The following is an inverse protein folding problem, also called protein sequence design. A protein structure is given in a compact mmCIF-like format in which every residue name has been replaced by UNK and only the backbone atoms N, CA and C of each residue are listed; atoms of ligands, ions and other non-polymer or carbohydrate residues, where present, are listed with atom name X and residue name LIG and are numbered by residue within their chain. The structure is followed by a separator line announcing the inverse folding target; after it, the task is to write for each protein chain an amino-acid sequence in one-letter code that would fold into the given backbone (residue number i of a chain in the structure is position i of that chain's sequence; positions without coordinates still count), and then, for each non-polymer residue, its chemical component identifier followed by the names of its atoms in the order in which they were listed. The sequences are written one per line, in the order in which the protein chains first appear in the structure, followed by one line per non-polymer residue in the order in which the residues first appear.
data_IF_528827028118
#
_entry.id   IF_528827028118
#
_cell.length_a   1.000
_cell.length_b   1.000
_cell.length_c   1.000
_cell.angle_alpha   90.00
_cell.angle_beta   90.00
_cell.angle_gamma   90.00
#
_symmetry.space_group_name_H-M   'P 1'
#
loop_
_entity.id
_entity.type
_entity.pdbx_description
1 polymer ?
#
# COMPACT_ATOMS: atom_id res chain seq x y z
N UNK A 1 -6.09 -16.17 18.64
CA UNK A 1 -7.41 -15.15 18.63
C UNK A 1 -6.98 -14.15 16.95
N UNK A 2 -7.60 -14.66 15.73
CA UNK A 2 -7.22 -14.10 14.24
C UNK A 2 -8.47 -13.04 14.48
N UNK A 3 -9.46 -12.56 15.44
CA UNK A 3 -10.59 -12.36 14.75
C UNK A 3 -10.77 -10.66 15.03
N UNK A 4 -9.53 -9.59 15.28
CA UNK A 4 -9.69 -8.44 15.65
C UNK A 4 -9.06 -7.27 14.75
N UNK A 5 -8.91 -7.70 12.89
CA UNK A 5 -8.52 -6.74 12.28
C UNK A 5 -8.86 -5.59 12.03
N UNK A 6 -10.12 -5.13 12.59
CA UNK A 6 -10.89 -3.99 12.32
C UNK A 6 -10.71 -2.60 13.82
N UNK A 7 -9.47 -3.36 14.58
CA UNK A 7 -9.23 -3.03 15.43
C UNK A 7 -7.73 -2.04 15.72
N UNK A 8 -7.78 -0.60 16.28
CA UNK A 8 -6.29 0.00 16.59
C UNK A 8 -5.38 -1.10 17.34
N UNK A 9 -4.27 -0.89 17.44
CA UNK A 9 -3.11 -1.71 17.76
C UNK A 9 -3.15 -3.01 17.84
N UNK A 10 -3.17 -3.68 16.54
CA UNK A 10 -2.62 -4.69 16.10
C UNK A 10 -1.27 -4.97 16.29
N UNK A 11 -0.80 -6.42 16.33
CA UNK A 11 0.48 -6.59 16.08
C UNK A 11 0.95 -7.39 15.10
N UNK A 12 1.13 -6.25 14.41
CA UNK A 12 1.73 -6.09 12.25
C UNK A 12 2.79 -6.80 12.50
N UNK A 13 4.05 -6.81 13.73
CA UNK A 13 5.13 -8.09 13.76
C UNK A 13 4.86 -9.51 13.92
N UNK A 14 3.65 -9.62 14.40
CA UNK A 14 3.53 -10.66 14.87
C UNK A 14 2.46 -11.13 13.45
N UNK A 15 2.12 -10.62 12.92
CA UNK A 15 1.41 -10.59 11.38
C UNK A 15 2.54 -11.08 9.89
N UNK A 16 3.48 -10.28 10.30
CA UNK A 16 4.89 -10.81 9.70
C UNK A 16 5.63 -12.13 9.86
N UNK A 17 5.78 -12.27 10.73
CA UNK A 17 6.06 -13.74 11.26
C UNK A 17 5.22 -14.64 10.74
N UNK A 18 4.15 -14.57 11.21
CA UNK A 18 2.85 -15.38 11.06
C UNK A 18 2.45 -15.90 9.07
N UNK A 19 2.97 -14.60 8.36
CA UNK A 19 2.89 -14.29 7.23
C UNK A 19 4.23 -14.39 6.31
N UNK A 20 4.71 -15.37 6.84
CA UNK A 20 6.39 -15.52 6.31
C UNK A 20 6.67 -14.23 5.83
N UNK A 21 6.92 -13.27 5.99
CA UNK A 21 7.35 -11.82 5.83
C UNK A 21 6.35 -11.38 4.24
N UNK A 22 5.02 -11.54 5.09
CA UNK A 22 4.14 -10.73 3.89
C UNK A 22 3.34 -10.25 4.57
N UNK A 23 3.43 -9.31 5.03
CA UNK A 23 2.56 -8.80 6.25
C UNK A 23 1.54 -7.86 4.88
N UNK A 24 2.45 -7.22 4.29
CA UNK A 24 1.60 -6.12 3.12
C UNK A 24 0.39 -6.74 2.32
N UNK A 25 0.80 -8.15 1.64
CA UNK A 25 -0.21 -8.71 1.12
C UNK A 25 -1.28 -9.60 2.11
N UNK A 26 -1.08 -9.93 2.71
CA UNK A 26 -2.27 -10.45 3.94
C UNK A 26 -3.05 -9.54 4.49
N UNK A 27 -2.66 -8.28 5.21
CA UNK A 27 -3.39 -7.21 5.75
C UNK A 27 -4.42 -6.74 4.08
N UNK A 28 -3.40 -5.80 2.94
CA UNK A 28 -4.31 -5.54 2.04
C UNK A 28 -5.07 -6.47 1.69
N UNK A 29 -5.21 -8.07 1.36
CA UNK A 29 -5.93 -9.31 0.76
C UNK A 29 -7.53 -9.16 1.77
N UNK A 30 -7.11 -8.98 3.02
CA UNK A 30 -7.88 -8.66 4.01
C UNK A 30 -9.27 -8.00 4.05
N UNK A 31 -8.42 -6.45 4.26
CA UNK A 31 -9.31 -5.25 4.29
C UNK A 31 -9.52 -5.16 2.94
N UNK A 32 -9.23 -5.39 1.82
CA UNK A 32 -9.97 -5.01 0.21
C UNK A 32 -11.16 -6.19 0.24
N UNK A 33 -10.86 -7.49 0.93
CA UNK A 33 -12.47 -8.52 1.19
C UNK A 33 -12.99 -8.37 1.96
N UNK A 34 -12.81 -7.84 3.16
CA UNK A 34 -13.57 -7.22 3.87
C UNK A 34 -14.80 -5.79 3.80
N UNK A 35 -13.98 -4.97 2.94
CA UNK A 35 -14.53 -3.78 2.72
C UNK A 35 -15.53 -4.28 1.08
N UNK A 36 -15.37 -5.47 0.84
CA UNK A 36 -16.10 -5.94 -0.64
C UNK A 36 -15.68 -5.04 -1.76
N UNK A 37 -14.56 -4.40 -1.76
CA UNK A 37 -13.93 -3.92 -2.60
C UNK A 37 -13.15 -4.66 -3.87
N UNK A 38 -12.81 -6.04 -3.83
CA UNK A 38 -12.59 -6.63 -4.64
C UNK A 38 -13.48 -6.65 -5.85
N UNK A 39 -14.59 -7.46 -5.23
CA UNK A 39 -16.20 -7.33 -5.36
C UNK A 39 -16.98 -6.38 -6.64
N UNK A 40 -16.65 -5.17 -5.44
CA UNK A 40 -17.20 -3.54 -5.74
C UNK A 40 -16.61 -3.30 -7.39
N UNK A 41 -15.58 -3.72 -7.29
CA UNK A 41 -14.67 -3.04 -8.92
C UNK A 41 -14.22 -4.18 -9.52
N UNK A 42 -14.83 -5.22 -9.85
CA UNK A 42 -14.45 -6.70 -10.21
C UNK A 42 -12.59 -7.19 -9.97
N UNK A 43 -12.27 -6.96 -9.09
CA UNK A 43 -10.82 -7.12 -8.92
C UNK A 43 -10.60 -8.44 -8.93
N UNK A 44 -10.45 -9.52 -9.88
CA UNK A 44 -9.97 -11.15 -9.53
C UNK A 44 -8.87 -11.03 -8.38
N UNK A 45 -9.53 -12.21 -7.49
CA UNK A 45 -8.37 -11.84 -6.89
C UNK A 45 -7.04 -12.85 -6.59
N UNK A 46 -6.22 -13.54 -7.31
CA UNK A 46 -5.82 -13.42 -8.51
C UNK A 46 -4.70 -12.64 -8.64
N UNK A 47 -5.25 -11.76 -9.90
CA UNK A 47 -4.46 -10.13 -9.79
C UNK A 47 -4.08 -9.54 -8.83
N UNK A 48 -5.17 -9.69 -7.83
CA UNK A 48 -4.68 -8.69 -6.24
C UNK A 48 -3.61 -9.02 -5.46
N UNK A 49 -3.56 -10.49 -5.82
CA UNK A 49 -2.47 -10.91 -4.74
C UNK A 49 -1.55 -10.86 -5.61
N UNK A 50 -1.18 -11.44 -7.02
CA UNK A 50 -0.05 -10.89 -7.67
C UNK A 50 0.63 -9.76 -7.98
N UNK A 51 -0.37 -8.58 -7.49
CA UNK A 51 0.35 -6.81 -7.76
C UNK A 51 0.60 -6.49 -6.42
N UNK A 52 0.47 -7.28 -5.28
CA UNK A 52 0.25 -6.90 -3.81
C UNK A 52 1.97 -7.66 -3.46
N UNK A 53 2.14 -9.28 -3.79
CA UNK A 53 3.21 -9.92 -3.73
C UNK A 53 4.12 -8.92 -4.28
N UNK A 54 4.25 -8.79 -5.51
CA UNK A 54 5.19 -7.67 -6.53
C UNK A 54 5.39 -6.25 -5.80
N UNK A 55 4.37 -5.44 -5.40
CA UNK A 55 4.65 -4.52 -4.87
C UNK A 55 5.31 -4.97 -3.26
N UNK A 56 5.00 -5.81 -2.57
CA UNK A 56 5.38 -6.18 -0.85
C UNK A 56 7.24 -6.57 -1.62
N UNK A 57 7.41 -7.25 -2.51
CA UNK A 57 8.95 -7.34 -3.37
C UNK A 57 9.50 -5.76 -3.28
N UNK A 58 9.02 -4.69 -3.99
CA UNK A 58 9.85 -4.00 -3.95
C UNK A 58 10.17 -2.68 -2.78
N UNK A 59 9.62 -3.79 -1.49
CA UNK A 59 9.73 -2.67 -0.04
C UNK A 59 10.91 -3.37 0.03
N UNK A 60 12.11 -2.68 0.86
CA UNK A 60 13.36 -3.31 0.45
C UNK A 60 13.46 -3.85 2.31
N UNK A 61 13.84 -5.08 2.05
CA UNK A 61 13.39 -5.96 3.57
C UNK A 61 14.72 -5.45 4.11
N UNK A 62 15.75 -4.79 4.10
CA UNK A 62 17.15 -4.16 5.02
C UNK A 62 16.50 -2.92 5.84
N UNK A 63 15.96 -2.07 4.70
CA UNK A 63 15.22 -0.93 5.41
C UNK A 63 14.63 -0.91 7.16
N UNK A 64 14.84 -0.76 8.10
CA UNK A 64 14.60 -0.93 8.84
C UNK A 64 13.35 -0.38 9.82
N UNK A 65 13.13 0.30 9.12
CA UNK A 65 11.47 0.88 9.33
C UNK A 65 10.34 1.18 7.59
N UNK A 66 10.84 1.82 7.08
CA UNK A 66 10.27 1.96 5.74
C UNK A 66 10.03 0.61 4.64
N UNK A 67 9.60 -0.12 5.26
CA UNK A 67 9.35 -1.61 4.39
C UNK A 67 7.84 -2.31 4.57
N UNK A 68 7.77 -3.18 4.21
CA UNK A 68 6.35 -3.54 3.97
C UNK A 68 5.42 -4.25 4.93
N UNK A 69 6.32 -4.51 6.75
CA UNK A 69 5.85 -4.19 7.87
C UNK A 69 5.36 -2.52 8.03
N UNK A 70 5.61 -1.79 7.47
CA UNK A 70 5.28 -0.23 8.30
C UNK A 70 4.41 0.06 7.09
N UNK A 71 4.41 -0.37 5.85
CA UNK A 71 3.06 -0.19 4.69
C UNK A 71 2.23 -0.72 5.22
N UNK A 72 1.95 -2.00 5.66
CA UNK A 72 1.12 -3.18 6.38
C UNK A 72 0.31 -2.38 7.29
N UNK A 73 1.15 -1.66 8.15
CA UNK A 73 0.21 -0.93 9.21
C UNK A 73 0.06 0.29 9.01
N UNK A 74 0.11 0.98 7.86
CA UNK A 74 -0.17 2.20 7.59
C UNK A 74 -1.61 1.86 6.76
N UNK A 75 -1.77 0.85 6.06
CA UNK A 75 -2.96 0.20 5.47
C UNK A 75 -4.37 -0.38 6.45
N UNK A 76 -3.84 -0.95 8.08
CA UNK A 76 -4.19 -1.56 8.47
C UNK A 76 -5.11 -0.36 9.05
N UNK A 77 -3.96 0.80 9.53
CA UNK A 77 -4.16 2.28 10.38
C UNK A 77 -5.45 2.91 9.42
N UNK A 78 -5.37 2.99 8.15
CA UNK A 78 -5.90 3.65 7.41
C UNK A 78 -7.88 3.38 7.33
N UNK A 79 -7.65 2.02 7.64
CA UNK A 79 -8.45 0.92 7.63
C UNK A 79 -9.74 1.24 8.61
N UNK A 80 -9.22 1.40 9.66
CA UNK A 80 -9.40 1.52 10.78
C UNK A 80 -9.92 2.93 11.33
N UNK A 81 -9.09 4.42 11.11
CA UNK A 81 -10.05 5.61 10.76
C UNK A 81 -10.91 5.90 9.65
N UNK A 82 -10.81 5.17 8.51
CA UNK A 82 -11.75 4.67 7.95
C UNK A 82 -13.60 4.14 8.47
N UNK A 83 -13.29 3.74 9.37
CA UNK A 83 -14.16 3.18 9.86
C UNK A 83 -14.78 3.88 11.62
N UNK A 84 -14.31 4.99 11.37
CA UNK A 84 -15.20 6.13 13.00
C UNK A 84 -16.09 6.12 12.56
N UNK A 85 -16.93 5.95 13.11
CA UNK A 85 -18.51 6.66 13.32
C UNK A 85 -19.01 7.73 12.26
N UNK A 86 -18.04 8.63 12.85
CA UNK A 86 -17.95 10.12 12.09
C UNK A 86 -17.87 10.08 10.59
N UNK A 87 -17.18 8.95 10.08
CA UNK A 87 -16.95 9.64 8.81
C UNK A 87 -18.31 8.29 7.99
N UNK A 88 -19.19 8.02 8.84
CA UNK A 88 -20.24 6.70 8.15
C UNK A 88 -20.75 7.68 6.70
N UNK A 89 -20.72 6.15 5.97
CA UNK A 89 -21.24 7.01 4.37
C UNK A 89 -21.10 8.12 3.97
N UNK A 90 -19.61 8.99 4.58
CA UNK A 90 -19.23 9.85 4.00
C UNK A 90 -18.01 9.99 2.51
N UNK A 91 -17.51 8.89 2.45
CA UNK A 91 -16.95 8.55 1.43
C UNK A 91 -17.36 7.16 0.77
N UNK A 92 -17.76 7.48 -0.85
CA UNK A 92 -17.96 6.28 -2.04
C UNK A 92 -16.81 5.30 -1.52
N UNK A 93 -17.71 3.91 -2.29
CA UNK A 93 -16.53 2.77 -2.44
C UNK A 93 -15.22 3.02 -3.44
N UNK A 94 -14.69 4.09 -3.96
CA UNK A 94 -13.97 4.31 -5.04
C UNK A 94 -12.92 5.26 -4.10
N UNK A 95 -13.11 5.93 -3.20
CA UNK A 95 -12.45 7.05 -2.35
C UNK A 95 -11.74 5.91 -1.32
N UNK A 96 -12.45 5.40 -0.72
CA UNK A 96 -11.91 4.03 0.41
C UNK A 96 -11.30 3.11 -0.58
N UNK A 97 -11.55 2.99 -1.42
CA UNK A 97 -10.09 1.76 -2.32
C UNK A 97 -9.03 2.62 -2.31
N UNK A 98 -9.25 3.72 -3.08
CA UNK A 98 -8.32 4.38 -3.15
C UNK A 98 -7.32 5.14 -1.52
N UNK A 99 -7.73 5.66 -0.80
CA UNK A 99 -7.14 5.92 0.42
C UNK A 99 -6.17 4.43 0.81
N UNK A 100 -6.92 3.58 0.43
CA UNK A 100 -6.52 2.39 0.71
C UNK A 100 -4.72 1.29 0.26
N UNK A 101 -5.52 2.04 -1.15
CA UNK A 101 -4.40 2.02 -2.32
C UNK A 101 -2.74 2.69 -2.02
N UNK A 102 -3.15 3.97 -1.72
CA UNK A 102 -2.30 5.00 -1.23
C UNK A 102 -1.82 3.99 -0.17
N UNK A 103 -2.40 4.03 1.00
CA UNK A 103 -1.72 3.38 1.97
C UNK A 103 -0.87 2.32 1.60
N UNK A 104 -1.03 1.83 0.88
CA UNK A 104 -0.47 0.59 0.17
C UNK A 104 0.93 0.65 -0.19
N UNK A 105 1.23 1.61 -1.06
CA UNK A 105 1.74 1.79 -1.68
C UNK A 105 3.00 2.78 -1.69
N UNK A 106 2.51 4.22 -0.37
CA UNK A 106 3.09 5.32 -0.23
C UNK A 106 4.41 5.25 0.12
N UNK A 107 5.35 4.04 0.73
CA UNK A 107 6.73 4.21 0.41
C UNK A 107 7.27 3.07 -0.08
N UNK A 108 7.25 2.86 -1.03
CA UNK A 108 7.55 1.43 -1.87
C UNK A 108 8.35 1.83 -2.35
N UNK A 109 9.46 0.83 -2.57
CA UNK A 109 11.09 1.21 -2.81
C UNK A 109 11.71 2.41 -2.21
N UNK A 110 11.74 2.87 -1.09
CA UNK A 110 12.02 3.41 -0.21
C UNK A 110 13.68 3.22 0.62
N UNK A 111 14.25 4.17 0.05
CA UNK A 111 15.86 3.99 0.17
C UNK A 111 16.53 4.06 1.47
N UNK A 112 15.88 3.90 2.49
CA UNK A 112 16.02 4.29 3.96
C UNK A 112 16.47 6.17 4.10
N UNK A 113 16.38 7.11 3.27
CA UNK A 113 17.11 7.55 3.49
C UNK A 113 16.15 8.99 3.43
N UNK A 114 16.24 10.03 3.46
CA UNK A 114 15.32 10.91 3.50
C UNK A 114 15.58 11.87 1.96
N UNK A 115 14.02 12.77 1.73
CA UNK A 115 14.75 13.63 0.32
C UNK A 115 15.15 14.30 0.47
N UNK A 116 15.88 15.29 2.07
CA UNK A 116 16.69 16.57 1.95
C UNK A 116 18.34 15.41 1.77
N UNK A 117 18.50 14.38 2.44
CA UNK A 117 19.89 13.48 1.95
C UNK A 117 19.91 13.40 0.46
N UNK A 118 18.77 13.12 -0.33
CA UNK A 118 18.92 12.63 -1.71
C UNK A 118 19.31 14.03 -2.51
N UNK A 119 18.56 14.96 -2.19
CA UNK A 119 19.05 16.29 -2.47
C UNK A 119 20.14 17.29 -2.51
N UNK A 120 21.24 17.06 -0.94
CA UNK A 120 21.97 17.08 -0.54
C UNK A 120 23.42 16.39 -1.23
N UNK A 121 22.84 15.18 -1.87
CA UNK A 121 23.81 14.37 -2.27
C UNK A 121 23.55 14.57 -3.91
N UNK A 122 22.74 14.91 -4.60
CA UNK A 122 22.51 15.22 -5.86
C UNK A 122 22.16 13.76 -6.47
N UNK A 123 21.19 12.83 -6.01
CA UNK A 123 20.91 11.49 -6.54
C UNK A 123 20.65 11.97 -7.32
N UNK A 124 20.41 10.95 -7.93
CA UNK A 124 19.48 11.05 -10.02
C UNK A 124 17.87 11.10 -9.76
N UNK A 125 17.49 10.50 -7.92
CA UNK A 125 15.94 10.67 -7.90
C UNK A 125 15.44 12.03 -8.09
N UNK A 126 16.53 12.96 -6.85
CA UNK A 126 16.73 14.39 -6.72
C UNK A 126 16.22 15.19 -7.87
N UNK A 127 17.36 14.78 -8.89
CA UNK A 127 17.23 15.59 -10.14
C UNK A 127 16.16 15.51 -10.84
N UNK A 128 15.74 14.07 -11.20
CA UNK A 128 14.23 13.52 -11.80
C UNK A 128 13.08 14.23 -10.87
N UNK A 129 13.54 14.33 -10.11
CA UNK A 129 11.76 15.04 -9.54
C UNK A 129 12.11 16.44 -9.35
N UNK A 130 13.49 17.18 -9.54
CA UNK A 130 13.83 18.65 -9.11
C UNK A 130 13.58 19.05 -7.85
N UNK A 131 14.18 18.37 -6.69
CA UNK A 131 14.09 18.21 -5.62
C UNK A 131 12.45 18.78 -4.69
N UNK A 132 11.65 18.28 -5.73
CA UNK A 132 9.90 18.61 -5.59
C UNK A 132 9.51 17.54 -5.12
N UNK A 133 9.24 16.99 -3.73
CA UNK A 133 8.51 15.60 -2.87
C UNK A 133 9.09 14.52 -3.71
N UNK A 134 10.70 14.59 -3.73
CA UNK A 134 11.14 13.33 -4.70
C UNK A 134 11.09 11.80 -4.04
N UNK A 135 10.83 11.82 -3.18
CA UNK A 135 10.51 9.92 -2.85
C UNK A 135 8.90 9.72 -3.02
N UNK A 136 8.01 10.73 -2.64
CA UNK A 136 6.65 10.82 -2.40
C UNK A 136 6.02 10.39 -4.02
N UNK A 137 6.71 11.13 -5.14
CA UNK A 137 6.79 11.12 -6.64
C UNK A 137 7.37 10.07 -7.19
N UNK A 138 8.51 9.35 -6.55
CA UNK A 138 8.75 7.56 -6.68
C UNK A 138 8.20 6.79 -6.53
N UNK A 139 7.32 6.76 -5.30
CA UNK A 139 6.69 5.87 -4.91
C UNK A 139 5.72 5.64 -5.10
N UNK A 140 4.58 6.77 -5.54
CA UNK A 140 3.37 7.05 -7.09
C UNK A 140 4.29 6.53 -8.73
N UNK A 141 5.44 7.04 -8.58
CA UNK A 141 6.08 5.81 -10.40
C UNK A 141 6.44 4.73 -10.07
N UNK A 142 6.99 3.95 -9.10
CA UNK A 142 6.97 2.37 -9.00
C UNK A 142 5.75 2.32 -9.13
N UNK A 143 4.82 2.10 -8.23
CA UNK A 143 3.41 1.28 -8.06
C UNK A 143 2.67 0.95 -9.04
N UNK A 144 2.27 2.59 -9.72
CA UNK A 144 1.86 2.76 -11.31
C UNK A 144 2.71 1.78 -12.37
N UNK A 145 3.30 1.51 -11.90
CA UNK A 145 4.76 0.75 -12.80
C UNK A 145 4.81 -0.41 -13.01
N UNK A 146 4.28 -0.88 -11.54
CA UNK A 146 3.99 -2.41 -10.97
C UNK A 146 2.90 -2.55 -11.72
N UNK A 147 1.71 -1.99 -11.76
CA UNK A 147 0.07 -2.24 -12.09
C UNK A 147 0.48 -2.77 -14.14
N UNK A 148 1.44 -2.30 -14.54
CA UNK A 148 1.96 -3.09 -16.09
C UNK A 148 2.05 -4.24 -16.06
N UNK A 149 2.59 -4.91 -14.88
CA UNK A 149 3.13 -6.00 -15.25
C UNK A 149 1.81 -7.14 -15.28
N UNK A 150 2.55 -8.14 -15.79
CA UNK A 150 1.47 -9.51 -16.73
C UNK A 150 0.65 -9.54 -15.11
N UNK A 151 -0.88 -9.55 -15.13
CA UNK A 151 -1.95 -10.56 -14.26
C UNK A 151 -1.73 -9.07 -12.63
N UNK A 152 -1.36 -8.33 -13.01
CA UNK A 152 -0.65 -7.39 -11.90
C UNK A 152 -2.18 -6.15 -11.71
N UNK A 153 -2.86 -5.86 -13.19
CA UNK A 153 -3.38 -4.68 -13.19
C UNK A 153 -5.10 -4.79 -12.59
N UNK A 154 -4.79 -4.38 -11.46
CA UNK A 154 -6.28 -4.46 -10.45
C UNK A 154 -7.22 -3.35 -10.65
N UNK A 155 -6.90 -2.54 -11.64
CA UNK A 155 -7.84 -1.44 -11.89
C UNK A 155 -8.91 -1.85 -13.28
N UNK A 156 -8.49 -2.94 -14.42
CA UNK A 156 -8.43 -3.40 -15.47
C UNK A 156 -10.37 -3.23 -15.94
N UNK A 157 -10.60 -3.22 -14.75
CA UNK A 157 -12.02 -3.47 -15.25
C UNK A 157 -12.86 -2.09 -14.38
N UNK A 158 -12.76 -1.02 -13.99
CA UNK A 158 -13.05 0.33 -13.85
C UNK A 158 -12.83 0.85 -15.15
N UNK A 159 -14.17 1.37 -15.20
CA UNK A 159 -14.54 2.32 -16.22
C UNK A 159 -13.67 3.48 -16.25
N UNK A 160 -13.21 3.64 -17.59
CA UNK A 160 -12.66 5.29 -17.40
C UNK A 160 -13.73 6.00 -17.88
N UNK A 161 -13.87 7.33 -17.21
CA UNK A 161 -15.06 8.52 -16.87
C UNK A 161 -14.69 9.30 -18.38
#
# INVERSE_FOLDING_TARGET
NFGRKDKWGIDIFRNADLTNNRPLTAIAYTVFQNRESLKTFMIPAKTFVAFMMTLEDHYAKDNPFHNSTHAADVVQSTNVLLNSPALESVFTPLEITAALFAAAIHDVDHPGLTNQFLINSSSELALMYNDESVLENHHLAVAFKLLQNDGCDIFQNINKK
#
